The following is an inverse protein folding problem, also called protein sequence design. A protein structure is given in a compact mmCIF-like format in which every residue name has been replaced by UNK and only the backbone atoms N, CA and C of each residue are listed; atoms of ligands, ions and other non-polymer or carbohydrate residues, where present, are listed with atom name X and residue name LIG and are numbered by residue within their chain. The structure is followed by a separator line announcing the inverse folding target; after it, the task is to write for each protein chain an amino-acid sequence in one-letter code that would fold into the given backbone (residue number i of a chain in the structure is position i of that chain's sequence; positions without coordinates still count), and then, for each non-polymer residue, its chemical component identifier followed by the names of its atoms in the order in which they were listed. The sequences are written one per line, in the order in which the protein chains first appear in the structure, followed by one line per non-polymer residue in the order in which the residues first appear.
data_IF_675433426822
#
_entry.id   IF_675433426822
#
_cell.length_a   1.000
_cell.length_b   1.000
_cell.length_c   1.000
_cell.angle_alpha   90.00
_cell.angle_beta   90.00
_cell.angle_gamma   90.00
#
_symmetry.space_group_name_H-M   'P 1'
#
loop_
_entity.id
_entity.type
_entity.pdbx_description
1 polymer ?
#
# COMPACT_ATOMS: atom_id res chain seq x y z
N UNK A 1 6.74 23.44 40.58
CA UNK A 1 5.94 22.84 39.81
C UNK A 1 6.54 22.86 38.51
N UNK A 2 7.51 22.02 38.14
CA UNK A 2 7.65 21.48 36.51
C UNK A 2 6.78 21.22 35.88
N UNK A 3 6.78 22.39 34.58
CA UNK A 3 5.97 21.98 33.79
C UNK A 3 6.69 21.16 32.69
N UNK A 4 6.61 20.06 32.36
CA UNK A 4 7.44 19.43 31.24
C UNK A 4 7.17 20.35 30.31
N UNK A 5 7.71 20.32 29.57
CA UNK A 5 7.35 21.07 28.10
C UNK A 5 7.38 19.63 27.30
N UNK A 6 6.11 19.35 26.90
CA UNK A 6 5.87 17.94 25.85
C UNK A 6 6.33 18.30 24.47
N UNK A 7 7.69 18.28 23.77
CA UNK A 7 7.78 18.38 22.75
C UNK A 7 6.59 17.84 21.74
N UNK A 8 5.64 18.76 20.72
CA UNK A 8 4.92 18.33 19.94
C UNK A 8 5.71 17.71 18.75
N UNK A 9 6.18 16.41 18.68
CA UNK A 9 6.24 15.64 18.00
C UNK A 9 6.19 16.36 16.44
N UNK A 10 6.94 16.85 16.10
CA UNK A 10 7.02 17.35 14.41
C UNK A 10 6.14 16.66 13.64
N UNK A 11 4.55 17.10 13.05
CA UNK A 11 3.90 16.17 12.05
C UNK A 11 4.56 15.66 11.21
N UNK A 12 5.19 14.49 11.30
CA UNK A 12 6.26 12.92 10.90
C UNK A 12 6.55 13.37 9.01
N UNK A 13 4.72 14.01 8.30
CA UNK A 13 4.91 14.52 7.38
C UNK A 13 5.77 15.25 6.53
N UNK A 14 5.98 15.89 7.51
CA UNK A 14 7.26 16.98 6.54
C UNK A 14 8.77 16.44 6.79
N UNK A 15 8.94 15.32 7.44
CA UNK A 15 10.30 15.07 7.85
C UNK A 15 10.14 14.11 6.09
N UNK A 16 11.59 13.32 5.28
CA UNK A 16 11.64 12.63 4.49
C UNK A 16 12.78 11.66 5.16
N UNK A 17 12.12 10.37 5.49
CA UNK A 17 13.12 9.69 5.88
C UNK A 17 14.48 9.38 5.37
N UNK A 18 15.52 9.06 6.10
CA UNK A 18 16.65 8.69 5.21
C UNK A 18 16.60 7.44 4.84
N UNK A 19 17.10 7.22 3.53
CA UNK A 19 16.95 5.66 3.00
C UNK A 19 17.57 4.87 3.88
N UNK A 20 17.07 3.48 3.74
CA UNK A 20 17.77 2.28 4.39
C UNK A 20 18.55 1.35 3.47
N UNK A 21 19.55 0.48 3.75
CA UNK A 21 20.51 -0.24 2.86
C UNK A 21 18.99 -1.05 2.03
N UNK A 22 19.00 -1.70 0.88
CA UNK A 22 18.17 -1.97 -0.10
C UNK A 22 17.08 -1.51 -0.44
N UNK A 23 16.39 -0.22 -0.18
CA UNK A 23 15.18 0.62 -0.21
C UNK A 23 15.82 2.05 -0.63
N UNK A 24 16.95 2.44 -1.29
CA UNK A 24 17.16 3.49 -1.50
C UNK A 24 16.99 3.82 -3.03
N UNK A 25 16.13 3.07 -3.42
CA UNK A 25 15.33 3.61 -4.61
C UNK A 25 13.63 4.08 -4.37
N UNK A 26 13.05 4.82 -5.14
CA UNK A 26 11.60 4.72 -5.13
C UNK A 26 11.23 3.51 -5.31
N UNK A 27 11.50 2.71 -6.72
CA UNK A 27 11.42 1.92 -7.41
C UNK A 27 11.40 0.69 -6.45
N UNK A 28 12.28 -0.04 -5.52
CA UNK A 28 13.09 -0.64 -4.69
C UNK A 28 11.56 -0.77 -3.26
N UNK A 29 11.52 0.42 -3.24
CA UNK A 29 10.48 0.89 -2.22
C UNK A 29 8.68 0.02 -3.01
N UNK A 30 8.28 0.60 -3.87
CA UNK A 30 7.25 0.46 -4.68
C UNK A 30 7.28 -0.83 -4.79
N UNK A 31 8.33 -2.08 -5.27
CA UNK A 31 8.04 -3.50 -5.36
C UNK A 31 8.10 -3.89 -4.10
N UNK A 32 8.56 -3.69 -3.02
CA UNK A 32 8.39 -3.80 -1.19
C UNK A 32 7.16 -4.01 -0.69
N UNK A 33 6.97 -3.45 -1.07
CA UNK A 33 5.17 -2.95 -0.63
C UNK A 33 3.96 -3.79 -1.38
N UNK A 34 4.61 -3.98 -2.51
CA UNK A 34 3.69 -5.06 -3.03
C UNK A 34 2.40 -4.35 -3.99
N UNK A 35 1.44 -4.76 -4.25
CA UNK A 35 -0.25 -4.56 -4.72
C UNK A 35 0.01 -4.09 -6.48
N UNK A 36 1.33 -4.35 -6.88
CA UNK A 36 1.46 -3.58 -8.42
C UNK A 36 1.95 -2.25 -8.12
N UNK A 37 2.20 -1.88 -7.46
CA UNK A 37 2.40 -0.14 -7.19
C UNK A 37 3.55 0.57 -8.25
N UNK A 38 4.22 -0.24 -8.31
CA UNK A 38 5.39 0.08 -8.84
C UNK A 38 4.87 0.26 -10.69
N UNK A 39 4.17 -0.05 -11.08
CA UNK A 39 3.37 -0.21 -12.24
C UNK A 39 2.39 1.15 -12.22
N UNK A 40 1.77 1.35 -10.82
CA UNK A 40 0.46 2.62 -10.79
C UNK A 40 1.21 3.66 -10.64
N UNK A 41 2.10 3.81 -9.96
CA UNK A 41 3.37 5.21 -9.72
C UNK A 41 4.62 5.51 -9.53
N UNK A 42 5.05 6.43 -10.80
CA UNK A 42 6.43 6.44 -10.86
C UNK A 42 7.52 7.63 -10.23
N UNK A 43 7.46 7.83 -9.22
CA UNK A 43 8.19 9.02 -8.88
C UNK A 43 9.69 9.07 -8.97
N UNK A 44 10.24 10.11 -9.28
CA UNK A 44 11.90 10.18 -10.18
C UNK A 44 12.73 10.06 -9.11
N UNK A 45 12.33 10.69 -7.72
CA UNK A 45 12.88 10.99 -6.54
C UNK A 45 12.69 10.46 -5.13
N UNK A 46 13.19 10.14 -4.45
CA UNK A 46 13.20 9.86 -3.32
C UNK A 46 12.50 11.03 -2.47
N UNK A 47 12.80 11.94 -2.16
CA UNK A 47 11.68 12.99 -2.15
C UNK A 47 11.02 13.45 -2.32
N UNK A 48 10.35 13.45 -4.02
CA UNK A 48 9.18 12.89 -4.90
C UNK A 48 8.29 11.99 -3.99
N UNK A 49 8.10 10.85 -4.00
CA UNK A 49 7.65 9.79 -3.34
C UNK A 49 7.34 10.30 -1.81
N UNK A 50 8.09 10.91 -0.79
CA UNK A 50 7.50 11.24 0.58
C UNK A 50 6.83 12.57 0.45
N UNK A 51 6.69 13.48 -0.75
CA UNK A 51 6.47 14.42 -0.54
C UNK A 51 4.55 14.63 -1.75
N UNK A 52 4.52 13.17 -2.45
CA UNK A 52 3.33 12.71 -2.81
C UNK A 52 2.22 12.99 -1.81
N UNK A 53 0.84 13.89 -2.28
CA UNK A 53 -0.21 14.12 -1.52
C UNK A 53 -1.37 13.49 -2.63
N UNK A 54 -2.66 12.87 -1.79
CA UNK A 54 -3.78 12.44 -1.78
C UNK A 54 -4.27 13.13 -3.60
N UNK A 55 -4.24 14.39 -3.80
CA UNK A 55 -4.44 15.52 -4.77
C UNK A 55 -3.43 15.13 -6.10
N UNK A 56 -2.72 14.97 -5.63
CA UNK A 56 -1.42 14.53 -7.05
C UNK A 56 -2.29 13.11 -7.64
N UNK A 57 -2.23 12.39 -6.52
CA UNK A 57 -2.02 11.07 -6.88
C UNK A 57 -3.68 10.92 -7.57
N UNK A 58 -4.42 11.91 -7.34
CA UNK A 58 -5.72 11.95 -8.10
C UNK A 58 -6.15 11.96 -9.07
N UNK A 59 -5.16 12.88 -9.71
CA UNK A 59 -4.93 14.09 -10.90
C UNK A 59 -4.14 12.93 -11.71
N UNK A 60 -3.44 11.85 -11.06
CA UNK A 60 -2.88 11.13 -12.15
C UNK A 60 -3.16 9.58 -12.25
N UNK A 61 -5.06 9.73 -11.55
CA UNK A 61 -5.89 8.97 -12.27
C UNK A 61 -5.83 7.36 -11.01
N UNK A 62 -4.59 7.27 -9.81
CA UNK A 62 -4.52 6.45 -8.84
C UNK A 62 -6.03 6.74 -8.31
N UNK A 63 -6.45 4.65 -7.89
CA UNK A 63 -7.78 4.93 -7.32
C UNK A 63 -7.37 4.93 -6.03
N UNK A 64 -8.53 5.24 -5.52
CA UNK A 64 -8.88 5.43 -4.11
C UNK A 64 -8.26 4.66 -3.00
N UNK A 65 -8.33 3.40 -3.41
CA UNK A 65 -7.66 1.71 -2.39
C UNK A 65 -6.30 2.11 -2.35
N UNK A 66 -5.61 2.12 -3.84
CA UNK A 66 -3.95 2.49 -4.25
C UNK A 66 -3.73 3.93 -3.34
N UNK A 67 -4.14 4.95 -3.57
CA UNK A 67 -4.11 6.00 -2.93
C UNK A 67 -3.64 6.01 -1.36
N UNK A 68 -5.03 5.48 -0.85
CA UNK A 68 -4.34 5.38 0.90
C UNK A 68 -3.66 4.01 0.99
N UNK A 69 -3.27 3.22 0.52
CA UNK A 69 -2.35 2.26 0.94
C UNK A 69 -0.67 2.72 0.45
N UNK A 70 -0.60 3.43 -0.08
CA UNK A 70 0.62 3.93 -0.82
C UNK A 70 0.85 5.19 0.41
N UNK A 71 -0.06 6.09 0.62
CA UNK A 71 0.07 7.24 2.12
C UNK A 71 0.85 6.29 3.34
N UNK A 72 -0.44 5.31 3.71
CA UNK A 72 -0.20 4.83 4.57
C UNK A 72 0.95 4.07 4.61
N UNK A 73 1.40 3.44 3.93
CA UNK A 73 3.10 2.51 3.47
C UNK A 73 4.07 3.68 3.91
N UNK A 74 3.83 4.67 3.34
CA UNK A 74 4.68 6.06 3.70
C UNK A 74 5.14 6.22 4.92
N UNK A 75 3.93 6.54 5.44
CA UNK A 75 4.09 6.55 6.97
C UNK A 75 4.90 5.55 7.99
N UNK A 76 3.85 4.30 7.78
CA UNK A 76 4.88 3.21 8.22
C UNK A 76 5.91 3.17 7.93
N UNK A 77 6.60 3.38 7.03
CA UNK A 77 8.41 3.35 6.74
C UNK A 77 8.55 4.52 7.86
N UNK A 78 8.24 5.98 7.45
CA UNK A 78 8.57 6.96 8.56
C UNK A 78 8.60 6.66 10.06
N UNK A 79 7.60 5.81 10.63
CA UNK A 79 7.34 5.43 11.73
C UNK A 79 8.60 4.24 12.11
N UNK A 80 9.25 3.66 11.24
CA UNK A 80 10.60 3.01 11.23
C UNK A 80 10.03 1.49 11.03
N UNK A 81 8.96 0.84 10.87
CA UNK A 81 8.41 -0.15 10.25
C UNK A 81 9.45 -0.55 8.72
N UNK A 82 9.51 -2.05 8.86
CA UNK A 82 9.93 -2.33 7.25
C UNK A 82 8.82 -2.67 6.30
N UNK A 83 9.02 -2.29 4.90
CA UNK A 83 8.11 -2.70 4.08
C UNK A 83 7.86 -3.74 4.20
N UNK A 84 8.63 -5.15 4.04
CA UNK A 84 8.78 -6.56 3.99
C UNK A 84 7.44 -6.56 5.10
N UNK A 85 7.14 -6.71 6.17
CA UNK A 85 6.24 -6.74 7.27
C UNK A 85 5.37 -6.56 7.21
N UNK A 86 4.80 -5.14 6.57
CA UNK A 86 3.48 -4.85 6.92
C UNK A 86 2.93 -5.04 5.10
N UNK A 87 3.60 -5.42 4.16
CA UNK A 87 3.43 -5.64 2.36
C UNK A 87 2.04 -6.36 2.78
N UNK A 88 1.22 -6.01 1.97
CA UNK A 88 -0.09 -6.92 1.29
C UNK A 88 -0.19 -6.72 0.11
N UNK A 89 -0.08 -8.50 -0.88
CA UNK A 89 -0.28 -8.50 -2.10
C UNK A 89 -2.02 -8.13 -2.27
N UNK A 90 -1.51 -8.04 -4.22
CA UNK A 90 -3.40 -7.89 -4.34
C UNK A 90 -3.85 -9.01 -4.71
N UNK A 91 -4.78 -8.77 -4.02
CA UNK A 91 -6.10 -9.94 -3.46
C UNK A 91 -6.48 -10.33 -5.28
N UNK A 92 -6.24 -11.72 -5.29
CA UNK A 92 -5.93 -12.66 -6.50
C UNK A 92 -7.33 -12.85 -7.01
N UNK A 93 -7.73 -12.83 -7.87
CA UNK A 93 -9.15 -12.79 -8.58
C UNK A 93 -9.62 -14.17 -8.59
N UNK A 94 -11.15 -14.46 -7.67
CA UNK A 94 -11.98 -15.29 -7.51
C UNK A 94 -11.74 -16.32 -8.32
N UNK A 95 -11.62 -17.62 -8.49
CA UNK A 95 -11.71 -18.59 -9.36
C UNK A 95 -13.53 -19.13 -9.66
N UNK A 96 -14.08 -18.97 -8.41
CA UNK A 96 -15.51 -19.15 -8.66
C UNK A 96 -16.58 -18.34 -7.90
N UNK A 97 -17.44 -17.97 -8.41
CA UNK A 97 -18.00 -16.25 -8.05
C UNK A 97 -19.68 -16.85 -8.54
N UNK A 98 -19.72 -16.80 -6.81
CA UNK A 98 -21.67 -17.24 -6.79
C UNK A 98 -21.80 -18.55 -6.46
N UNK A 99 -23.50 -18.57 -6.46
CA UNK A 99 -24.29 -19.70 -6.49
C UNK A 99 -24.62 -19.55 -8.43
N UNK A 100 -23.73 -19.93 -9.08
CA UNK A 100 -23.82 -20.36 -10.72
C UNK A 100 -23.98 -21.47 -11.28
N UNK A 101 -23.76 -21.56 -12.41
CA UNK A 101 -24.01 -22.92 -12.75
C UNK A 101 -22.96 -24.26 -11.88
N UNK A 102 -23.21 -25.63 -11.98
CA UNK A 102 -23.31 -26.65 -10.84
C UNK A 102 -21.71 -27.02 -11.62
N UNK A 103 -21.02 -26.19 -12.79
CA UNK A 103 -19.55 -25.96 -13.08
C UNK A 103 -18.87 -24.93 -13.27
N UNK A 104 -18.31 -24.29 -12.96
CA UNK A 104 -17.32 -23.27 -13.08
C UNK A 104 -15.99 -23.60 -13.08
N UNK A 105 -15.29 -22.81 -14.36
CA UNK A 105 -13.97 -23.03 -14.75
C UNK A 105 -13.28 -23.89 -14.47
N UNK A 106 -14.26 -25.20 -14.95
CA UNK A 106 -13.93 -26.67 -14.91
C UNK A 106 -13.89 -27.37 -13.88
N UNK A 107 -14.23 -26.51 -12.61
CA UNK A 107 -14.62 -27.41 -11.39
C UNK A 107 -16.19 -27.40 -11.14
N UNK A 108 -16.34 -28.72 -10.65
CA UNK A 108 -17.94 -28.87 -10.16
C UNK A 108 -18.04 -28.19 -8.87
N UNK A 109 -19.01 -27.40 -8.49
CA UNK A 109 -19.59 -26.57 -7.15
C UNK A 109 -20.50 -27.74 -6.56
N UNK A 110 -19.95 -27.97 -5.58
CA UNK A 110 -21.31 -28.98 -4.77
C UNK A 110 -21.83 -27.80 -4.17
N UNK A 111 -23.25 -27.75 -4.95
CA UNK A 111 -24.51 -27.20 -4.26
C UNK A 111 -25.27 -28.03 -2.71
N UNK A 112 -25.51 -27.89 -2.15
CA UNK A 112 -26.06 -27.92 -0.75
C UNK A 112 -26.96 -29.37 -1.53
N UNK A 113 -26.47 -30.88 -1.30
CA UNK A 113 -27.83 -31.50 -1.13
C UNK A 113 -28.99 -31.44 -0.73
N UNK A 114 -30.25 -31.21 -1.06
CA UNK A 114 -31.37 -31.35 -0.24
C UNK A 114 -31.57 -32.38 -0.24
N UNK A 115 -31.52 -33.04 1.27
CA UNK A 115 -32.38 -34.39 2.05
C UNK A 115 -33.84 -34.27 1.63
#
# INVERSE_FOLDING_TARGET
MAFAFRASAPLLRQLVPATRAGLDTPQAFLQSIGRKMDTKVSPESWDELFKLESEKLKADGVDVRDRRYLLWSLEKFRAGEDPKSFAHEARGKKKIRGHGPSVQGGKRIRSRRKQ
#
